data_IF_157889826080
#
_entry.id   IF_157889826080
#
_cell.length_a   1.000
_cell.length_b   1.000
_cell.length_c   1.000
_cell.angle_alpha   90.00
_cell.angle_beta   90.00
_cell.angle_gamma   90.00
#
_symmetry.space_group_name_H-M   'P 1'
#
loop_
_entity.id
_entity.type
_entity.pdbx_description
1 polymer ?
#
# COMPACT_ATOMS: atom_id res chain seq x y z
N UNK A 1 69.78 39.91 -15.46
CA UNK A 1 68.27 40.04 -15.49
C UNK A 1 68.16 38.34 -16.39
N UNK A 2 67.13 37.41 -15.54
CA UNK A 2 66.16 36.95 -16.24
C UNK A 2 65.91 35.69 -15.59
N UNK A 3 65.50 36.08 -14.59
CA UNK A 3 64.80 34.86 -13.50
C UNK A 3 63.43 34.74 -13.61
N UNK A 4 62.33 34.60 -13.85
CA UNK A 4 60.98 34.63 -14.34
C UNK A 4 60.91 32.82 -14.65
N UNK A 5 60.01 32.84 -13.47
CA UNK A 5 58.74 31.76 -12.43
C UNK A 5 58.55 30.54 -13.97
N UNK A 6 59.56 29.27 -13.49
CA UNK A 6 59.51 28.13 -14.03
C UNK A 6 58.46 27.09 -12.51
N UNK A 7 57.93 28.27 -11.47
CA UNK A 7 56.88 27.89 -10.34
C UNK A 7 55.73 28.02 -10.36
N UNK A 8 55.15 28.74 -11.44
CA UNK A 8 53.42 29.03 -11.87
C UNK A 8 53.55 28.08 -12.27
N UNK A 9 53.80 27.25 -13.76
CA UNK A 9 53.51 26.22 -14.60
C UNK A 9 53.33 24.61 -14.53
N UNK A 10 53.76 24.73 -12.77
CA UNK A 10 54.48 23.64 -12.02
C UNK A 10 52.73 23.17 -11.38
N UNK A 11 52.04 24.46 -11.02
CA UNK A 11 51.09 24.55 -9.94
C UNK A 11 49.78 24.16 -11.24
N UNK A 12 50.26 24.76 -12.43
CA UNK A 12 48.28 23.96 -13.19
C UNK A 12 47.95 23.20 -13.22
N UNK A 13 48.20 22.13 -13.82
CA UNK A 13 47.89 20.99 -13.99
C UNK A 13 47.50 20.17 -12.32
N UNK A 14 47.72 20.33 -11.45
CA UNK A 14 47.85 20.07 -9.80
C UNK A 14 46.19 20.77 -9.61
N UNK A 15 45.98 22.07 -10.38
CA UNK A 15 44.79 22.86 -10.25
C UNK A 15 43.48 22.09 -11.18
N UNK A 16 44.20 21.97 -12.20
CA UNK A 16 42.86 21.45 -12.93
C UNK A 16 42.74 20.17 -13.14
N UNK A 17 43.54 19.18 -12.36
CA UNK A 17 43.04 17.88 -11.40
C UNK A 17 41.77 17.87 -10.51
N UNK A 18 42.61 18.75 -9.40
CA UNK A 18 41.56 18.96 -8.20
C UNK A 18 39.99 19.26 -8.87
N UNK A 19 39.82 19.99 -9.92
CA UNK A 19 38.53 20.86 -10.26
C UNK A 19 37.87 19.87 -11.17
N UNK A 20 38.53 19.01 -11.60
CA UNK A 20 37.86 17.69 -12.17
C UNK A 20 37.42 16.62 -11.28
N UNK A 21 37.90 16.23 -10.13
CA UNK A 21 37.51 15.68 -8.74
C UNK A 21 36.56 15.55 -8.00
N UNK A 22 35.50 17.04 -8.46
CA UNK A 22 34.36 17.73 -8.04
C UNK A 22 32.99 17.42 -8.82
N UNK A 23 33.15 16.93 -10.33
CA UNK A 23 31.73 16.42 -11.17
C UNK A 23 31.46 15.14 -10.19
N UNK A 24 31.31 15.30 -8.79
CA UNK A 24 30.50 13.75 -8.40
C UNK A 24 28.69 14.28 -9.02
N UNK A 25 29.11 13.38 -10.17
CA UNK A 25 27.42 13.52 -10.22
C UNK A 25 26.54 12.65 -8.98
N UNK A 26 25.90 13.53 -8.80
CA UNK A 26 24.64 13.06 -7.22
C UNK A 26 23.70 12.12 -8.16
N UNK A 27 24.28 10.79 -8.39
CA UNK A 27 23.42 9.76 -8.89
C UNK A 27 22.24 9.68 -8.16
N UNK A 28 20.98 10.25 -8.63
CA UNK A 28 19.81 10.31 -7.65
C UNK A 28 19.73 8.75 -7.83
N UNK A 29 19.74 8.43 -6.47
CA UNK A 29 19.88 7.30 -6.22
C UNK A 29 18.04 6.65 -6.40
N UNK A 30 18.04 5.93 -7.16
CA UNK A 30 16.57 5.07 -7.57
C UNK A 30 16.10 4.67 -6.51
N UNK A 31 14.75 4.94 -5.55
CA UNK A 31 13.97 4.08 -4.65
C UNK A 31 13.01 3.00 -5.49
N UNK A 32 13.65 1.95 -4.47
CA UNK A 32 12.64 0.27 -5.12
C UNK A 32 11.15 0.54 -4.56
N UNK A 33 10.30 0.49 -5.07
CA UNK A 33 8.50 0.67 -4.49
C UNK A 33 7.86 -0.71 -5.22
N UNK A 34 7.63 -1.23 -4.13
CA UNK A 34 6.64 -2.38 -4.20
C UNK A 34 5.55 -2.17 -4.19
N UNK A 35 4.47 -2.15 -5.03
CA UNK A 35 3.29 -1.73 -4.84
C UNK A 35 1.85 -3.29 -5.26
N UNK A 36 1.73 -3.74 -3.85
CA UNK A 36 0.78 -5.21 -3.70
C UNK A 36 -0.75 -4.42 -3.99
N UNK A 37 -1.39 -4.85 -4.93
CA UNK A 37 -3.13 -4.84 -4.88
C UNK A 37 -3.72 -5.91 -3.78
N UNK A 38 -4.63 -6.23 -4.28
CA UNK A 38 -5.86 -6.89 -3.49
C UNK A 38 -6.62 -8.25 -4.64
N UNK A 39 -6.95 -7.15 -5.66
CA UNK A 39 -7.52 -7.70 -6.59
C UNK A 39 -6.66 -8.29 -7.37
N UNK A 40 -7.28 -8.19 -8.97
CA UNK A 40 -6.65 -8.87 -10.02
C UNK A 40 -6.21 -7.71 -11.01
N UNK A 41 -5.02 -7.77 -11.98
CA UNK A 41 -4.97 -6.73 -12.53
C UNK A 41 -5.70 -6.24 -13.56
N UNK A 42 -6.91 -6.88 -13.67
CA UNK A 42 -7.58 -6.01 -14.77
C UNK A 42 -8.87 -5.49 -13.76
N UNK A 43 -8.83 -5.26 -12.41
CA UNK A 43 -9.80 -4.69 -11.94
C UNK A 43 -9.69 -3.42 -12.21
N UNK A 44 -10.37 -2.66 -12.74
CA UNK A 44 -11.04 -1.04 -13.38
C UNK A 44 -10.35 -0.10 -12.36
N UNK A 45 -10.31 0.22 -10.88
CA UNK A 45 -9.60 1.34 -10.72
C UNK A 45 -7.69 1.21 -10.55
N UNK A 46 -7.37 0.05 -11.11
CA UNK A 46 -6.03 -0.48 -10.86
C UNK A 46 -4.98 0.79 -12.10
N UNK A 47 -5.31 0.78 -12.82
CA UNK A 47 -4.79 1.54 -14.25
C UNK A 47 -5.06 2.99 -13.94
N UNK A 48 -5.61 3.56 -13.20
CA UNK A 48 -5.92 4.65 -12.56
C UNK A 48 -4.65 5.24 -11.68
N UNK A 49 -5.06 3.91 -10.36
CA UNK A 49 -4.46 4.25 -9.27
C UNK A 49 -2.89 4.36 -9.07
N UNK A 50 -2.69 3.70 -9.80
CA UNK A 50 -0.90 2.99 -10.16
C UNK A 50 -0.43 4.53 -11.12
N UNK A 51 -1.00 5.22 -12.14
CA UNK A 51 -0.77 6.21 -13.08
C UNK A 51 -0.80 7.36 -11.83
N UNK A 52 -1.50 7.26 -11.16
CA UNK A 52 -1.83 8.45 -9.54
C UNK A 52 -0.76 8.26 -8.53
N UNK A 53 -0.14 6.76 -8.29
CA UNK A 53 1.15 6.92 -7.78
C UNK A 53 2.52 7.16 -8.73
N UNK A 54 2.35 7.05 -9.47
CA UNK A 54 3.71 7.59 -10.72
C UNK A 54 3.88 8.62 -10.65
N UNK A 55 3.16 9.47 -10.77
CA UNK A 55 2.60 11.05 -11.12
C UNK A 55 2.90 11.41 -9.59
N UNK A 56 2.65 10.93 -8.65
CA UNK A 56 3.09 11.93 -6.98
C UNK A 56 4.66 11.89 -7.23
N UNK A 57 5.05 10.73 -6.96
CA UNK A 57 6.54 10.22 -6.78
C UNK A 57 7.24 11.47 -8.18
N UNK A 58 6.69 11.43 -9.16
CA UNK A 58 7.10 12.56 -10.17
C UNK A 58 7.43 13.52 -9.67
N UNK A 59 6.07 14.55 -9.26
CA UNK A 59 5.48 15.61 -8.47
C UNK A 59 6.34 15.98 -7.76
N UNK A 60 6.90 15.16 -6.69
CA UNK A 60 7.66 14.65 -5.66
C UNK A 60 9.86 15.07 -5.61
N UNK A 61 9.66 14.69 -7.26
CA UNK A 61 10.91 14.49 -8.09
C UNK A 61 11.85 13.34 -7.39
N UNK A 62 10.82 12.33 -6.75
CA UNK A 62 11.29 11.05 -6.32
C UNK A 62 11.87 9.91 -7.79
N UNK A 63 12.91 9.66 -7.58
CA UNK A 63 13.06 8.82 -8.81
C UNK A 63 12.75 7.12 -8.29
N UNK A 64 11.88 6.53 -9.09
CA UNK A 64 11.22 5.61 -8.76
C UNK A 64 11.27 4.42 -9.51
N UNK A 65 11.98 3.08 -9.46
CA UNK A 65 11.60 1.88 -9.64
C UNK A 65 10.71 1.60 -8.82
N UNK A 66 9.21 1.41 -9.73
CA UNK A 66 8.03 0.86 -9.09
C UNK A 66 7.51 -0.76 -9.77
N UNK A 67 7.33 -1.61 -9.04
CA UNK A 67 7.09 -3.26 -9.42
C UNK A 67 5.80 -3.13 -8.44
N UNK A 68 4.59 -3.13 -9.78
CA UNK A 68 3.05 -3.79 -9.34
C UNK A 68 3.58 -5.46 -9.16
N UNK A 69 2.53 -6.05 -8.28
CA UNK A 69 1.97 -7.49 -8.18
C UNK A 69 0.77 -7.29 -7.69
N UNK A 70 -0.15 -8.40 -8.10
CA UNK A 70 -1.67 -8.00 -7.76
C UNK A 70 -1.70 -10.17 -7.23
N UNK A 71 -2.44 -9.63 -6.19
CA UNK A 71 -3.04 -11.19 -5.24
C UNK A 71 -4.35 -11.96 -5.87
N UNK A 72 -4.81 -10.94 -6.38
CA UNK A 72 -5.92 -12.08 -7.12
C UNK A 72 -6.98 -12.45 -5.78
N UNK A 73 -7.01 -12.05 -4.94
CA UNK A 73 -7.69 -12.90 -3.80
C UNK A 73 -9.34 -12.48 -3.98
N UNK A 74 -9.93 -13.05 -4.97
CA UNK A 74 -11.34 -13.34 -5.30
C UNK A 74 -10.91 -14.81 -6.25
N UNK A 75 -9.78 -15.08 -6.68
CA UNK A 75 -9.65 -16.19 -7.01
C UNK A 75 -9.25 -17.20 -6.16
N UNK A 76 -8.24 -16.53 -5.03
CA UNK A 76 -7.56 -17.04 -4.01
C UNK A 76 -7.68 -17.08 -2.99
N UNK A 77 -8.63 -17.52 -1.65
CA UNK A 77 -8.34 -17.23 -0.36
C UNK A 77 -7.99 -18.00 0.51
N UNK A 78 -7.84 -17.70 1.98
CA UNK A 78 -7.74 -18.49 2.83
C UNK A 78 -6.03 -18.93 2.49
N UNK A 79 -5.41 -20.25 2.85
CA UNK A 79 -4.19 -20.38 3.03
C UNK A 79 -3.71 -20.78 1.18
N UNK A 80 -4.02 -20.75 -0.06
CA UNK A 80 -4.15 -20.07 -0.90
C UNK A 80 -4.10 -18.74 -1.31
N UNK A 81 -4.12 -17.99 -0.74
CA UNK A 81 -3.99 -16.86 -1.24
C UNK A 81 -2.42 -16.56 -0.05
N UNK A 82 -2.54 -16.88 0.97
CA UNK A 82 -1.35 -16.77 1.90
C UNK A 82 0.00 -16.98 0.93
N UNK A 83 0.24 -18.17 0.29
CA UNK A 83 1.04 -18.87 -0.71
C UNK A 83 1.27 -18.04 -1.36
N UNK A 84 0.14 -17.90 -2.39
CA UNK A 84 -0.09 -16.75 -3.35
C UNK A 84 1.31 -15.22 -3.23
N UNK A 85 0.54 -14.59 -1.83
CA UNK A 85 1.10 -13.38 -1.40
C UNK A 85 2.52 -13.63 -1.04
N UNK A 86 3.53 -14.66 -0.81
CA UNK A 86 4.63 -15.11 -0.48
C UNK A 86 5.18 -15.09 -2.05
N UNK A 87 4.08 -16.39 -2.67
CA UNK A 87 5.25 -16.65 -3.95
C UNK A 87 5.57 -14.83 -4.71
N UNK A 88 4.41 -13.76 -4.50
CA UNK A 88 4.59 -12.69 -4.95
C UNK A 88 5.81 -12.31 -4.75
N UNK A 89 6.09 -12.42 -3.21
CA UNK A 89 6.58 -11.50 -2.63
C UNK A 89 7.86 -12.28 -3.04
N UNK A 90 8.54 -12.90 -2.50
CA UNK A 90 9.59 -13.57 -3.22
C UNK A 90 9.83 -13.48 -4.34
N UNK A 91 9.21 -14.03 -5.22
CA UNK A 91 9.62 -13.74 -6.82
C UNK A 91 9.99 -12.30 -7.73
N UNK A 92 9.28 -11.21 -6.68
CA UNK A 92 9.64 -9.75 -7.27
C UNK A 92 11.40 -9.78 -6.17
N UNK A 93 11.25 -10.17 -4.84
CA UNK A 93 12.38 -9.36 -4.13
C UNK A 93 13.33 -10.36 -4.46
N UNK A 94 13.88 -11.37 -5.15
CA UNK A 94 15.24 -12.15 -5.36
C UNK A 94 16.08 -11.50 -6.61
N UNK A 95 16.22 -10.72 -7.10
CA UNK A 95 17.11 -10.09 -7.50
C UNK A 95 16.62 -8.33 -7.18
N UNK A 96 15.77 -7.51 -6.62
CA UNK A 96 15.02 -6.55 -6.45
C UNK A 96 14.73 -6.51 -5.05
N UNK A 97 15.29 -5.90 -3.86
CA UNK A 97 14.85 -6.00 -3.24
C UNK A 97 13.98 -4.22 -3.01
N UNK A 98 13.03 -3.89 -2.86
CA UNK A 98 12.00 -2.93 -2.22
C UNK A 98 12.91 -2.03 -0.95
N UNK A 99 12.44 -1.05 -1.30
CA UNK A 99 12.67 -0.14 -0.06
C UNK A 99 11.67 0.35 0.93
N UNK A 100 10.34 0.41 -0.28
CA UNK A 100 8.90 0.50 0.73
C UNK A 100 8.00 -0.56 0.28
N UNK A 101 6.98 -1.07 0.97
CA UNK A 101 5.83 -1.70 0.44
C UNK A 101 4.36 -0.66 0.13
N UNK A 102 4.21 -0.40 -0.80
CA UNK A 102 2.77 -0.01 -0.66
C UNK A 102 1.86 -1.07 -0.85
N UNK A 103 0.73 -0.95 0.18
CA UNK A 103 0.05 -2.42 -0.15
C UNK A 103 -1.08 -1.51 0.10
N UNK A 104 -2.70 -2.27 -1.10
CA UNK A 104 -3.79 -1.70 -1.19
C UNK A 104 -4.68 -2.66 -0.53
N UNK A 105 -5.39 -2.13 0.31
CA UNK A 105 -6.99 -3.38 0.65
C UNK A 105 -6.64 -4.20 2.08
N UNK A 106 -7.60 -4.63 2.39
CA UNK A 106 -7.79 -5.08 3.41
C UNK A 106 -6.94 -6.51 3.30
N UNK A 107 -7.22 -7.54 2.10
CA UNK A 107 -6.77 -8.70 2.09
C UNK A 107 -5.20 -8.38 1.79
N UNK A 108 -4.80 -7.95 0.68
CA UNK A 108 -3.28 -7.12 0.29
C UNK A 108 -2.39 -7.70 1.56
N UNK A 109 -2.92 -6.53 2.15
CA UNK A 109 -2.55 -5.49 3.69
C UNK A 109 -2.72 -6.82 4.75
N UNK A 110 -3.74 -7.82 5.05
CA UNK A 110 -3.62 -8.63 6.32
C UNK A 110 -2.24 -9.93 5.65
N UNK A 111 -2.68 -10.35 4.08
CA UNK A 111 -1.79 -11.51 3.76
C UNK A 111 -0.43 -11.13 4.14
N UNK A 112 0.21 -10.27 3.66
CA UNK A 112 1.11 -9.81 3.33
C UNK A 112 2.04 -9.77 5.28
N UNK A 113 1.24 -9.57 5.74
CA UNK A 113 1.23 -9.89 7.52
C UNK A 113 1.34 -11.10 7.90
N UNK A 114 0.43 -12.02 7.44
CA UNK A 114 0.19 -12.71 7.87
C UNK A 114 1.26 -14.04 6.82
N UNK A 115 1.49 -14.19 5.65
CA UNK A 115 1.72 -15.30 5.08
C UNK A 115 3.52 -15.22 5.25
N UNK A 116 4.22 -14.52 6.37
CA UNK A 116 5.63 -15.04 6.89
C UNK A 116 6.89 -14.53 6.24
N UNK A 117 6.70 -13.63 5.41
CA UNK A 117 7.76 -14.00 4.26
C UNK A 117 8.45 -12.81 5.29
N UNK A 118 9.56 -13.00 5.27
CA UNK A 118 10.48 -11.77 6.18
C UNK A 118 10.95 -9.93 5.41
N UNK A 119 10.24 -9.95 4.29
CA UNK A 119 10.39 -9.27 3.76
C UNK A 119 9.57 -8.02 4.18
N UNK A 120 8.17 -8.20 4.17
CA UNK A 120 7.27 -7.79 5.22
C UNK A 120 7.31 -7.33 6.32
N UNK A 121 8.02 -7.86 7.08
CA UNK A 121 8.64 -7.46 8.56
C UNK A 121 10.25 -6.74 8.52
N UNK A 122 10.74 -6.16 8.02
CA UNK A 122 11.65 -5.37 7.58
C UNK A 122 11.51 -4.56 6.71
N UNK A 123 10.90 -4.36 5.88
CA UNK A 123 10.84 -3.23 4.53
C UNK A 123 9.54 -2.76 5.53
N UNK A 124 9.52 -1.26 5.48
CA UNK A 124 8.22 -0.07 5.68
C UNK A 124 7.57 -0.53 4.73
N UNK A 125 6.28 -0.75 5.53
CA UNK A 125 5.03 -1.24 4.68
C UNK A 125 3.84 -0.30 4.83
N UNK A 126 3.33 0.17 3.90
CA UNK A 126 2.37 1.55 4.02
C UNK A 126 0.96 0.69 3.06
N UNK A 127 0.16 0.80 3.82
CA UNK A 127 -1.24 0.43 4.12
C UNK A 127 -2.18 1.28 3.04
N UNK A 128 -2.52 1.63 2.15
CA UNK A 128 -4.15 2.32 2.03
C UNK A 128 -5.36 1.43 1.45
N UNK A 129 -6.69 1.86 1.32
CA UNK A 129 -7.96 1.47 1.30
C UNK A 129 -8.61 0.48 2.78
N UNK A 130 -7.64 0.21 3.57
CA UNK A 130 -8.29 -0.57 4.70
C UNK A 130 -9.84 -0.22 5.40
N UNK A 131 -10.85 -1.09 4.85
CA UNK A 131 -12.17 -0.46 5.32
C UNK A 131 -11.96 -1.26 7.14
N UNK A 132 -11.91 -2.35 7.07
CA UNK A 132 -11.87 -3.04 8.78
C UNK A 132 -10.23 -3.63 8.95
N UNK A 133 -10.17 -1.90 9.81
CA UNK A 133 -8.77 -1.79 10.83
C UNK A 133 -8.31 -3.07 11.26
N UNK A 134 -7.39 -4.45 11.24
CA UNK A 134 -7.02 -5.47 12.46
C UNK A 134 -6.03 -4.97 13.36
N UNK A 135 -6.90 -3.92 14.49
CA UNK A 135 -5.43 -3.24 15.23
C UNK A 135 -5.06 -4.16 16.06
N UNK A 136 -5.45 -5.74 16.45
CA UNK A 136 -4.60 -6.67 17.03
C UNK A 136 -3.25 -7.08 15.99
N UNK A 137 -3.62 -7.25 14.77
CA UNK A 137 -2.62 -7.53 14.16
C UNK A 137 -1.49 -6.27 13.59
N UNK A 138 -2.16 -5.27 13.79
CA UNK A 138 -0.94 -4.25 12.89
C UNK A 138 0.01 -3.27 14.59
N UNK A 139 -0.31 -3.55 15.97
CA UNK A 139 -0.09 -3.63 16.47
C UNK A 139 1.25 -4.48 16.91
N UNK A 140 1.31 -5.70 16.17
CA UNK A 140 2.45 -6.54 16.15
C UNK A 140 3.77 -6.38 14.60
N UNK A 141 3.21 -5.28 14.07
CA UNK A 141 4.01 -5.20 12.79
C UNK A 141 4.43 -3.95 13.14
N UNK A 142 5.45 -3.61 13.92
CA UNK A 142 5.75 -1.89 13.82
C UNK A 142 6.04 -0.86 12.57
N UNK A 143 6.54 -2.17 11.36
CA UNK A 143 7.09 -1.38 10.40
C UNK A 143 5.74 -0.89 9.30
N UNK A 144 4.24 -1.15 10.09
CA UNK A 144 3.57 -1.13 9.15
C UNK A 144 2.65 0.01 9.54
N UNK A 145 2.27 1.28 8.73
CA UNK A 145 1.32 2.47 9.39
C UNK A 145 0.57 2.52 7.87
N UNK A 146 0.08 3.61 7.72
CA UNK A 146 -1.55 3.63 6.87
C UNK A 146 -2.75 4.29 6.93
N UNK A 147 -3.40 4.55 6.44
CA UNK A 147 -4.89 5.29 6.20
C UNK A 147 -5.76 4.20 5.89
N UNK A 148 -6.86 4.29 6.78
CA UNK A 148 -7.92 3.29 6.45
C UNK A 148 -9.10 4.26 6.11
N UNK A 149 -10.15 3.54 5.44
CA UNK A 149 -11.09 4.22 5.48
C UNK A 149 -12.62 3.34 6.33
N UNK A 150 -13.46 4.24 6.61
CA UNK A 150 -14.66 4.47 7.54
C UNK A 150 -15.60 3.34 6.35
N UNK A 151 -16.18 2.76 6.66
CA UNK A 151 -17.07 2.31 6.28
C UNK A 151 -18.50 2.44 6.72
N UNK A 152 -19.29 4.01 5.81
CA UNK A 152 -20.41 4.60 6.49
C UNK A 152 -22.03 3.43 6.12
N UNK A 153 -21.61 2.27 6.86
CA UNK A 153 -23.05 1.55 6.63
C UNK A 153 -23.97 1.99 7.59
N UNK A 154 -24.27 2.73 8.71
CA UNK A 154 -25.26 3.15 9.08
C UNK A 154 -25.58 4.85 8.47
N UNK A 155 -25.08 5.39 8.04
CA UNK A 155 -25.06 6.58 7.46
C UNK A 155 -25.73 6.15 5.84
N UNK A 156 -25.59 5.22 5.19
CA UNK A 156 -25.97 5.03 4.04
C UNK A 156 -27.79 4.57 4.29
N UNK A 157 -27.68 3.56 5.48
CA UNK A 157 -28.81 2.99 5.66
C UNK A 157 -29.66 4.42 5.78
N UNK A 158 -29.31 5.17 6.59
CA UNK A 158 -30.24 6.44 7.17
C UNK A 158 -30.49 7.12 5.82
N UNK A 159 -29.47 7.62 4.74
CA UNK A 159 -30.15 8.24 3.57
C UNK A 159 -31.39 7.01 2.67
N UNK A 160 -30.91 5.90 2.67
CA UNK A 160 -32.06 5.09 2.23
C UNK A 160 -33.16 5.37 2.66
N UNK A 161 -33.19 5.23 4.47
CA UNK A 161 -34.88 5.95 4.87
C UNK A 161 -35.45 6.86 4.62
N UNK A 162 -34.57 8.24 4.44
CA UNK A 162 -35.08 9.71 4.19
C UNK A 162 -35.26 9.25 2.85
N UNK A 163 -34.99 8.56 1.85
CA UNK A 163 -35.52 8.35 0.35
C UNK A 163 -36.56 7.71 0.08
N UNK A 164 -36.70 6.98 0.68
CA UNK A 164 -37.48 5.51 0.33
C UNK A 164 -38.51 5.51 1.42
N UNK A 165 -38.16 6.08 2.64
CA UNK A 165 -39.20 5.91 4.14
C UNK A 165 -38.45 4.72 4.92
N UNK A 166 -39.16 5.02 6.36
CA UNK A 166 -38.97 3.84 7.27
C UNK A 166 -38.84 2.71 7.04
N UNK A 167 -40.07 2.19 6.33
CA UNK A 167 -40.14 0.73 6.29
C UNK A 167 -39.16 0.29 4.71
N UNK A 168 -37.99 0.66 4.62
CA UNK A 168 -36.73 0.09 3.74
C UNK A 168 -36.40 -0.97 3.93
N UNK A 169 -36.57 -1.91 2.79
CA UNK A 169 -35.90 -3.55 3.22
C UNK A 169 -34.97 -3.58 1.86
N UNK A 170 -33.46 -3.88 3.23
CA UNK A 170 -31.97 -3.73 2.22
C UNK A 170 -32.48 -5.31 2.34
N UNK A 171 -31.22 -5.64 0.99
CA UNK A 171 -30.88 -7.10 0.59
C UNK A 171 -29.30 -6.44 0.13
N UNK A 172 -28.59 -7.91 1.22
CA UNK A 172 -27.18 -8.06 1.47
C UNK A 172 -26.66 -8.91 1.12
N UNK A 173 -26.17 -8.82 -0.62
CA UNK A 173 -25.15 -10.22 -1.23
C UNK A 173 -24.10 -10.69 -0.41
N UNK A 174 -23.86 -11.18 0.01
CA UNK A 174 -21.90 -11.38 0.92
C UNK A 174 -21.54 -13.03 0.64
N UNK A 175 -20.21 -12.65 0.25
CA UNK A 175 -19.61 -14.15 0.64
C UNK A 175 -18.76 -14.06 1.28
N UNK A 176 -17.74 -15.35 1.33
CA UNK A 176 -16.88 -15.33 2.31
C UNK A 176 -15.77 -14.80 2.72
N UNK A 177 -15.26 -13.80 2.08
CA UNK A 177 -13.91 -12.62 1.72
C UNK A 177 -14.15 -12.28 3.39
N UNK A 178 -12.78 -12.02 3.78
CA UNK A 178 -12.56 -10.77 4.83
C UNK A 178 -13.77 -10.27 4.83
N UNK A 179 -13.80 -8.95 3.83
CA UNK A 179 -14.46 -7.86 4.41
C UNK A 179 -15.90 -8.05 4.44
N UNK A 180 -16.57 -9.00 3.66
CA UNK A 180 -17.68 -9.39 3.68
C UNK A 180 -18.38 -10.27 4.99
N UNK A 181 -17.43 -11.00 5.15
CA UNK A 181 -17.09 -11.21 6.84
C UNK A 181 -17.35 -10.30 7.96
N UNK A 182 -16.95 -9.07 7.83
CA UNK A 182 -16.89 -7.97 9.02
C UNK A 182 -18.28 -7.18 8.75
N UNK A 183 -18.55 -6.91 7.62
CA UNK A 183 -19.75 -6.58 6.84
C UNK A 183 -21.09 -7.29 7.55
N UNK A 184 -20.91 -8.21 7.28
CA UNK A 184 -21.74 -9.37 8.22
C UNK A 184 -21.91 -9.37 9.85
N UNK A 185 -21.07 -8.92 9.79
CA UNK A 185 -21.11 -9.15 11.77
C UNK A 185 -21.51 -7.44 11.75
N UNK A 186 -21.16 -6.29 11.39
CA UNK A 186 -21.67 -4.99 11.64
C UNK A 186 -23.30 -4.94 10.95
N UNK A 187 -23.77 -5.48 9.96
CA UNK A 187 -25.05 -5.85 9.64
C UNK A 187 -25.95 -6.20 11.00
N UNK A 188 -25.51 -7.71 11.01
CA UNK A 188 -25.95 -8.30 12.30
C UNK A 188 -26.51 -7.59 13.86
N UNK A 189 -24.98 -6.68 13.92
CA UNK A 189 -25.34 -5.98 14.98
C UNK A 189 -26.20 -5.39 15.00
N UNK A 190 -25.99 -4.20 14.04
CA UNK A 190 -27.58 -3.45 13.56
C UNK A 190 -28.42 -3.68 14.50
N UNK A 191 -28.80 -5.05 13.20
CA UNK A 191 -30.54 -5.25 13.15
C UNK A 191 -30.89 -6.04 14.59
N UNK A 192 -29.93 -6.91 15.06
CA UNK A 192 -30.21 -7.30 16.43
C UNK A 192 -30.64 -6.20 17.62
N UNK A 193 -29.71 -5.31 17.68
CA UNK A 193 -30.22 -4.01 18.74
C UNK A 193 -31.61 -3.68 17.97
N UNK A 194 -31.64 -3.24 16.93
CA UNK A 194 -33.09 -2.63 16.52
C UNK A 194 -34.56 -3.81 17.28
N UNK A 195 -34.11 -4.81 16.79
CA UNK A 195 -34.97 -6.33 17.82
C UNK A 195 -35.26 -6.31 19.43
N UNK A 196 -34.25 -5.73 19.65
CA UNK A 196 -33.85 -5.34 21.36
C UNK A 196 -34.41 -4.45 22.10
N UNK A 197 -35.10 -3.31 21.64
CA UNK A 197 -35.41 -1.86 21.55
C UNK A 197 -36.87 -2.22 21.33
N UNK A 198 -37.65 -2.78 20.33
CA UNK A 198 -38.54 -3.20 20.21
C UNK A 198 -39.31 -3.86 21.31
N UNK A 199 -38.83 -4.84 22.04
CA UNK A 199 -39.18 -5.76 23.15
C UNK A 199 -39.07 -5.28 24.53
N UNK A 200 -38.93 -3.96 24.86
CA UNK A 200 -39.43 -3.39 26.17
C UNK A 200 -40.15 -2.39 25.91
N UNK A 201 -41.58 -2.40 25.32
CA UNK A 201 -43.17 -1.15 25.32
C UNK A 201 -43.54 -2.26 25.17
#
# INVERSE_FOLDING_TARGET
>A
MNGVNRGIFRLLPIFLLLFLGVSSCSQKEERRILVIHSYEETYAAYPEFNRMIAEQFEKEKIDADIRTVYLDCESYWEEPELERMRFLVDSVSKDWRPEVILVNEDQATYSLMKCGVQLGKEVPVVFGGVNYPNWGLLKRHPNVTGFHDKIAFNENVSVAKELFGEHVRLFTMLDTTYIDRQIRRAVSYTHLRAHETDSYL
#
